data_IF_000068437492
#
_entry.id   IF_000068437492
#
_cell.length_a   1.000
_cell.length_b   1.000
_cell.length_c   1.000
_cell.angle_alpha   90.00
_cell.angle_beta   90.00
_cell.angle_gamma   90.00
#
_symmetry.space_group_name_H-M   'P 1'
#
loop_
_entity.id
_entity.type
_entity.pdbx_description
1 polymer ?
#
# COMPACT_ATOMS: atom_id res chain seq x y z
N UNK A 1 67.80 76.62 27.77
CA UNK A 1 67.46 75.56 27.36
C UNK A 1 66.41 74.72 27.64
N UNK A 2 65.21 74.73 27.36
CA UNK A 2 65.17 75.43 25.81
C UNK A 2 63.84 76.15 25.68
N UNK A 3 64.55 77.11 25.05
CA UNK A 3 63.83 77.39 23.74
C UNK A 3 62.65 77.11 22.70
N UNK A 4 61.06 77.43 22.08
CA UNK A 4 61.37 78.75 21.44
C UNK A 4 59.37 78.61 20.68
N UNK A 5 59.11 79.24 20.56
CA UNK A 5 58.62 79.96 19.79
C UNK A 5 57.48 79.36 18.86
N UNK A 6 56.39 80.39 18.58
CA UNK A 6 55.28 80.75 17.15
C UNK A 6 54.43 79.78 17.19
N UNK A 7 52.87 80.39 16.68
CA UNK A 7 52.17 81.56 16.47
C UNK A 7 51.50 81.14 15.65
N UNK A 8 50.23 82.17 15.23
CA UNK A 8 49.42 82.28 14.12
C UNK A 8 48.05 81.60 14.35
N UNK A 9 46.74 81.92 14.76
CA UNK A 9 46.08 82.80 13.67
C UNK A 9 45.43 82.21 12.45
N UNK A 10 44.13 82.42 12.81
CA UNK A 10 42.71 83.16 13.18
C UNK A 10 41.83 82.82 12.46
N UNK A 11 40.25 83.24 12.41
CA UNK A 11 39.22 83.33 11.55
C UNK A 11 37.68 82.60 12.00
N UNK A 12 36.73 83.63 12.04
CA UNK A 12 35.40 83.27 12.51
C UNK A 12 34.92 82.60 11.55
N UNK A 13 33.71 81.89 11.95
CA UNK A 13 32.32 81.60 11.83
C UNK A 13 31.25 81.43 12.27
N UNK A 14 30.54 82.01 12.01
CA UNK A 14 29.11 81.92 12.47
C UNK A 14 27.76 81.48 12.66
N UNK A 15 27.01 81.60 13.23
CA UNK A 15 25.76 80.92 13.39
C UNK A 15 25.24 79.71 13.13
N UNK A 16 24.74 78.79 13.85
CA UNK A 16 23.48 77.48 13.61
C UNK A 16 22.80 77.93 13.17
N UNK A 17 21.98 76.87 12.24
CA UNK A 17 20.97 76.59 12.39
C UNK A 17 20.20 75.03 12.79
N UNK A 18 19.14 75.12 13.19
CA UNK A 18 18.90 73.20 13.61
C UNK A 18 18.22 72.39 12.82
N UNK A 19 18.20 71.52 12.63
CA UNK A 19 17.44 70.20 12.90
C UNK A 19 17.10 68.68 13.60
N UNK A 20 15.55 68.97 13.70
CA UNK A 20 15.28 67.30 14.03
C UNK A 20 15.76 66.34 15.24
N UNK A 21 15.38 65.78 15.81
CA UNK A 21 15.50 64.49 16.72
C UNK A 21 15.19 63.49 16.21
N UNK A 22 16.33 62.40 16.44
CA UNK A 22 16.20 61.10 16.32
C UNK A 22 14.85 60.32 16.39
N UNK A 23 13.73 59.99 15.58
CA UNK A 23 12.87 59.45 16.76
C UNK A 23 13.31 57.92 15.74
N UNK A 24 13.63 57.45 17.08
CA UNK A 24 14.31 55.64 17.19
C UNK A 24 12.98 54.80 16.43
N UNK A 25 12.83 54.50 15.49
CA UNK A 25 11.73 53.35 14.36
C UNK A 25 12.37 52.09 15.72
N UNK A 26 11.51 51.48 16.54
CA UNK A 26 11.00 50.30 17.08
C UNK A 26 10.71 49.51 15.69
N UNK A 27 11.76 48.57 15.24
CA UNK A 27 12.07 47.08 14.33
C UNK A 27 11.23 46.46 15.13
N UNK A 28 9.78 46.37 14.90
CA UNK A 28 9.07 44.88 15.17
C UNK A 28 9.54 43.74 14.42
N UNK A 29 10.41 43.31 14.94
CA UNK A 29 10.98 41.78 14.56
C UNK A 29 9.48 41.13 14.51
N UNK A 30 9.22 41.13 13.91
CA UNK A 30 7.93 39.85 13.22
C UNK A 30 8.86 39.00 13.37
N UNK A 31 8.82 38.17 14.68
CA UNK A 31 8.97 36.81 14.34
C UNK A 31 8.53 35.49 12.92
N UNK A 32 9.53 35.48 12.16
CA UNK A 32 9.10 35.08 11.24
C UNK A 32 8.96 33.20 11.55
N UNK A 33 7.85 32.70 11.83
CA UNK A 33 7.33 31.29 12.48
C UNK A 33 7.52 30.90 11.27
N UNK A 34 8.68 30.72 10.52
CA UNK A 34 8.99 29.76 9.57
C UNK A 34 8.68 28.33 10.15
N UNK A 35 7.43 28.13 9.62
CA UNK A 35 6.46 26.49 9.53
C UNK A 35 7.98 25.52 8.90
N UNK A 36 8.55 24.96 10.00
CA UNK A 36 9.30 23.84 9.98
C UNK A 36 8.32 22.47 9.05
N UNK A 37 9.22 22.30 7.69
CA UNK A 37 8.88 21.57 6.83
C UNK A 37 8.25 20.37 7.71
N UNK A 38 7.20 19.68 7.40
CA UNK A 38 6.31 18.36 7.46
C UNK A 38 6.75 17.60 6.70
N UNK A 39 7.14 16.40 6.80
CA UNK A 39 6.84 14.91 5.49
C UNK A 39 6.10 13.92 5.90
N UNK A 40 5.73 12.78 5.25
CA UNK A 40 4.99 11.84 5.58
C UNK A 40 5.14 11.19 4.30
N UNK A 41 5.23 9.44 4.61
CA UNK A 41 5.48 8.77 3.50
C UNK A 41 3.94 7.38 4.37
N UNK A 42 3.67 6.96 2.58
CA UNK A 42 2.83 5.54 2.78
C UNK A 42 3.62 4.79 2.78
N UNK A 43 3.53 3.72 2.92
CA UNK A 43 4.24 1.87 2.80
C UNK A 43 3.30 0.88 2.38
N UNK A 44 3.02 0.32 1.30
CA UNK A 44 2.00 -0.78 1.27
C UNK A 44 2.94 -2.24 1.07
N UNK A 45 2.47 -2.65 1.90
CA UNK A 45 3.42 -4.02 1.85
C UNK A 45 2.24 -5.22 1.74
N UNK A 46 2.77 -6.33 1.20
CA UNK A 46 2.34 -7.72 0.67
C UNK A 46 2.64 -8.95 1.75
N UNK A 47 1.61 -9.09 2.06
CA UNK A 47 1.80 -10.44 2.97
C UNK A 47 2.00 -11.54 2.36
N UNK A 48 2.46 -12.70 1.99
CA UNK A 48 2.55 -13.72 1.23
C UNK A 48 2.17 -14.78 2.17
N UNK A 49 1.43 -15.97 1.65
CA UNK A 49 1.10 -17.29 2.10
C UNK A 49 0.62 -17.45 1.10
N UNK A 50 0.69 -19.52 1.48
CA UNK A 50 0.46 -20.81 0.85
C UNK A 50 -0.25 -22.00 1.61
N UNK A 51 -1.04 -22.50 1.13
CA UNK A 51 -1.86 -23.35 1.33
C UNK A 51 -1.98 -24.91 0.71
N UNK A 52 -1.54 -25.89 1.08
CA UNK A 52 -2.19 -27.59 0.04
C UNK A 52 -3.31 -27.91 0.53
N UNK A 53 -3.96 -27.96 -0.85
CA UNK A 53 -5.37 -29.12 -0.38
C UNK A 53 -5.21 -30.55 -1.01
N UNK A 54 -5.43 -31.41 -0.20
CA UNK A 54 -4.96 -32.54 -0.79
C UNK A 54 -6.41 -33.32 -0.52
N UNK A 55 -6.98 -33.68 -2.04
CA UNK A 55 -8.24 -34.45 -1.97
C UNK A 55 -8.09 -35.81 -2.40
N UNK A 56 -8.03 -37.00 -1.36
CA UNK A 56 -8.12 -38.49 -1.50
C UNK A 56 -9.35 -38.67 -1.47
N UNK A 57 -9.19 -40.07 -2.83
CA UNK A 57 -10.44 -40.76 -3.44
C UNK A 57 -11.31 -39.74 -4.34
N UNK A 58 -10.95 -38.97 -5.18
CA UNK A 58 -11.20 -37.74 -6.27
C UNK A 58 -12.41 -38.44 -7.22
N UNK A 59 -12.14 -39.58 -7.32
CA UNK A 59 -13.18 -40.67 -8.49
C UNK A 59 -14.49 -40.89 -7.54
N UNK A 60 -14.34 -41.04 -6.65
CA UNK A 60 -15.54 -40.99 -5.49
C UNK A 60 -16.09 -39.63 -5.25
N UNK A 61 -15.62 -38.50 -5.85
CA UNK A 61 -16.08 -37.23 -5.50
C UNK A 61 -16.41 -36.43 -6.17
N UNK A 62 -16.46 -37.19 -7.97
CA UNK A 62 -16.44 -37.24 -8.95
C UNK A 62 -18.28 -37.64 -9.07
N UNK A 63 -19.23 -37.03 -9.62
CA UNK A 63 -20.65 -36.95 -9.93
C UNK A 63 -21.52 -36.85 -8.30
N UNK A 64 -20.87 -36.27 -7.92
CA UNK A 64 -21.53 -35.52 -6.53
C UNK A 64 -22.04 -34.26 -6.93
N UNK A 65 -22.43 -34.17 -8.22
CA UNK A 65 -23.52 -33.07 -8.65
C UNK A 65 -22.60 -31.64 -8.89
N UNK A 66 -23.20 -31.08 -10.36
CA UNK A 66 -23.30 -29.39 -10.23
C UNK A 66 -23.24 -28.46 -9.19
N UNK A 67 -22.28 -27.59 -9.05
CA UNK A 67 -22.48 -26.59 -7.63
C UNK A 67 -21.86 -27.18 -6.16
N UNK A 68 -21.98 -28.79 -6.58
CA UNK A 68 -21.77 -28.96 -4.93
C UNK A 68 -20.18 -29.35 -5.15
N UNK A 69 -19.08 -28.21 -3.78
CA UNK A 69 -17.95 -28.26 -3.67
C UNK A 69 -17.49 -29.15 -2.26
N UNK A 70 -16.31 -29.45 -2.04
CA UNK A 70 -15.43 -29.64 -1.05
C UNK A 70 -14.55 -28.62 -0.86
N UNK A 71 -14.79 -28.16 0.11
CA UNK A 71 -14.08 -26.64 0.81
C UNK A 71 -12.65 -27.40 1.43
N UNK A 72 -11.67 -26.97 1.82
CA UNK A 72 -10.52 -26.99 2.34
C UNK A 72 -10.55 -26.34 3.60
N UNK A 73 -9.80 -26.91 4.51
CA UNK A 73 -9.72 -26.22 5.98
C UNK A 73 -9.39 -24.41 6.02
N UNK A 74 -10.34 -24.02 6.76
CA UNK A 74 -9.63 -22.54 6.32
C UNK A 74 -8.34 -22.01 7.13
N UNK A 75 -7.47 -21.11 6.15
CA UNK A 75 -5.75 -20.84 5.96
C UNK A 75 -5.88 -19.51 6.45
N UNK A 76 -4.64 -18.73 7.27
CA UNK A 76 -4.14 -17.16 7.73
C UNK A 76 -3.42 -16.69 6.67
N UNK A 77 -3.94 -15.16 6.16
CA UNK A 77 -2.83 -14.94 5.05
C UNK A 77 -2.91 -13.64 5.75
N UNK A 78 -2.08 -12.86 5.34
CA UNK A 78 -2.56 -10.95 5.75
C UNK A 78 -3.69 -10.83 6.58
N UNK A 79 -3.59 -11.68 7.85
CA UNK A 79 -4.96 -11.17 8.60
C UNK A 79 -6.08 -12.12 8.42
N UNK A 80 -6.51 -12.37 7.53
CA UNK A 80 -7.53 -12.80 7.00
C UNK A 80 -7.45 -14.11 6.82
N UNK A 81 -8.85 -15.36 6.79
CA UNK A 81 -8.71 -16.33 6.88
C UNK A 81 -9.42 -16.23 5.49
N UNK A 82 -9.03 -17.44 4.72
CA UNK A 82 -9.72 -17.98 3.49
C UNK A 82 -9.91 -19.62 3.30
N UNK A 83 -10.46 -19.56 2.47
CA UNK A 83 -10.47 -21.65 1.91
C UNK A 83 -10.57 -22.00 0.58
N UNK A 84 -10.22 -22.75 -0.42
CA UNK A 84 -10.15 -23.23 -1.16
C UNK A 84 -11.64 -23.84 -1.19
N UNK A 85 -12.38 -23.58 -2.98
CA UNK A 85 -13.88 -24.68 -2.75
C UNK A 85 -12.90 -25.01 -3.91
N UNK A 86 -13.58 -26.34 -3.97
CA UNK A 86 -13.24 -27.81 -5.22
C UNK A 86 -14.27 -27.97 -5.94
N UNK A 87 -14.88 -27.71 -6.99
CA UNK A 87 -16.41 -28.30 -7.35
C UNK A 87 -15.43 -29.44 -8.77
N UNK A 88 -15.92 -30.33 -8.23
CA UNK A 88 -15.62 -31.37 -9.26
C UNK A 88 -16.61 -31.69 -10.34
N UNK A 89 -17.43 -31.30 -10.56
CA UNK A 89 -18.60 -31.11 -11.75
C UNK A 89 -18.80 -29.77 -12.02
N UNK A 90 -17.50 -28.93 -11.44
CA UNK A 90 -18.23 -27.45 -12.29
C UNK A 90 -19.46 -26.68 -11.11
N UNK A 91 -19.18 -25.74 -11.54
CA UNK A 91 -19.72 -24.48 -10.62
C UNK A 91 -21.12 -24.55 -11.22
N UNK A 92 -21.37 -24.34 -12.44
CA UNK A 92 -22.81 -23.92 -13.17
C UNK A 92 -22.75 -24.65 -13.97
N UNK A 93 -24.02 -24.79 -13.79
CA UNK A 93 -24.98 -26.24 -14.62
C UNK A 93 -24.70 -25.79 -16.43
N UNK A 94 -24.80 -24.46 -16.47
CA UNK A 94 -24.30 -24.33 -17.74
C UNK A 94 -23.30 -24.70 -18.66
N UNK A 95 -22.23 -25.47 -18.17
CA UNK A 95 -20.96 -25.68 -18.07
C UNK A 95 -21.10 -27.35 -18.52
N UNK A 96 -21.84 -27.95 -18.54
CA UNK A 96 -22.54 -29.06 -18.30
C UNK A 96 -21.29 -30.25 -17.78
N UNK A 97 -20.92 -29.59 -16.90
CA UNK A 97 -19.89 -30.35 -16.22
C UNK A 97 -18.24 -30.89 -16.81
N UNK A 98 -18.23 -29.70 -17.83
CA UNK A 98 -17.00 -30.14 -19.38
C UNK A 98 -16.20 -29.75 -17.99
N UNK A 99 -15.66 -29.10 -17.07
CA UNK A 99 -14.71 -29.05 -16.33
C UNK A 99 -14.75 -29.13 -14.59
N UNK A 100 -13.75 -29.32 -14.06
CA UNK A 100 -13.45 -28.97 -12.96
C UNK A 100 -13.60 -27.72 -12.74
N UNK A 101 -13.71 -26.55 -11.64
CA UNK A 101 -13.64 -25.54 -10.88
C UNK A 101 -13.30 -25.18 -9.42
N UNK A 102 -12.18 -24.56 -9.50
CA UNK A 102 -11.78 -24.08 -8.54
C UNK A 102 -11.77 -22.60 -7.88
N UNK A 103 -12.26 -22.20 -6.82
CA UNK A 103 -12.11 -20.49 -6.02
C UNK A 103 -11.57 -20.55 -5.03
N UNK A 104 -10.89 -19.71 -4.58
CA UNK A 104 -10.67 -19.14 -3.65
C UNK A 104 -11.57 -18.31 -2.67
N UNK A 105 -11.79 -18.32 -1.53
CA UNK A 105 -12.97 -17.73 -1.04
C UNK A 105 -12.55 -16.76 0.37
N UNK A 106 -13.12 -16.16 0.91
CA UNK A 106 -12.73 -15.16 1.96
C UNK A 106 -13.65 -15.68 2.48
N UNK A 107 -13.29 -16.19 4.13
CA UNK A 107 -13.68 -17.13 5.07
C UNK A 107 -13.69 -16.48 6.53
N UNK A 108 -13.38 -14.89 6.81
CA UNK A 108 -13.48 -14.26 7.66
C UNK A 108 -14.22 -13.39 7.30
N UNK A 109 -14.79 -12.64 7.83
CA UNK A 109 -15.59 -11.01 7.45
C UNK A 109 -14.33 -10.02 7.42
N UNK A 110 -14.46 -9.21 6.29
CA UNK A 110 -13.78 -8.34 5.93
C UNK A 110 -14.46 -7.47 5.03
N UNK A 111 -14.03 -5.88 4.51
CA UNK A 111 -14.75 -5.38 3.61
C UNK A 111 -13.39 -4.83 2.47
N UNK A 112 -13.60 -5.00 1.44
CA UNK A 112 -12.37 -4.49 0.63
C UNK A 112 -11.06 -5.58 0.70
N UNK A 113 -11.13 -6.45 0.70
CA UNK A 113 -9.83 -7.37 1.26
C UNK A 113 -9.20 -7.46 -0.20
N UNK A 114 -8.18 -6.83 -0.61
CA UNK A 114 -7.28 -7.08 -1.99
C UNK A 114 -6.34 -8.13 -2.01
N UNK A 115 -6.79 -9.29 -2.60
CA UNK A 115 -5.59 -10.00 -2.91
C UNK A 115 -5.09 -10.68 -4.05
N UNK A 116 -3.85 -11.45 -4.32
CA UNK A 116 -3.21 -11.73 -5.70
C UNK A 116 -3.00 -13.28 -4.88
N UNK A 117 -3.30 -14.08 -5.74
CA UNK A 117 -3.25 -15.30 -6.04
C UNK A 117 -2.93 -15.95 -7.13
N UNK A 118 -2.10 -17.37 -6.78
CA UNK A 118 -2.16 -18.17 -7.36
C UNK A 118 -2.44 -19.57 -7.39
N UNK A 119 -3.30 -20.29 -8.44
CA UNK A 119 -3.90 -21.36 -7.90
C UNK A 119 -3.44 -22.70 -9.32
N UNK A 120 -2.42 -23.50 -8.49
CA UNK A 120 -2.01 -24.89 -8.98
C UNK A 120 -2.07 -26.13 -8.60
N UNK A 121 -2.99 -26.80 -9.94
CA UNK A 121 -3.04 -28.00 -9.90
C UNK A 121 -2.27 -28.84 -10.32
N UNK A 122 -1.86 -29.75 -9.04
CA UNK A 122 -0.05 -30.23 -9.00
C UNK A 122 -0.71 -31.94 -9.73
N UNK A 123 0.32 -31.94 -10.98
CA UNK A 123 0.63 -32.96 -11.59
C UNK A 123 1.08 -33.95 -11.21
N UNK A 124 0.36 -35.25 -10.90
CA UNK A 124 1.02 -35.99 -10.32
C UNK A 124 1.73 -37.20 -10.63
N UNK A 125 2.13 -37.30 -11.60
CA UNK A 125 2.49 -38.04 -13.00
C UNK A 125 3.90 -38.08 -12.79
N UNK A 126 4.93 -37.14 -11.87
CA UNK A 126 6.10 -36.78 -12.40
C UNK A 126 6.64 -36.08 -13.31
N UNK A 127 6.01 -35.77 -14.41
CA UNK A 127 6.27 -34.73 -15.57
C UNK A 127 6.43 -33.42 -15.10
N UNK A 128 5.99 -33.11 -14.31
CA UNK A 128 6.06 -31.67 -13.86
C UNK A 128 5.04 -30.48 -14.64
N UNK A 129 3.85 -30.95 -15.04
CA UNK A 129 3.24 -30.48 -15.55
C UNK A 129 1.93 -29.79 -14.81
N UNK A 130 1.70 -29.62 -14.17
CA UNK A 130 0.92 -28.30 -13.16
C UNK A 130 -0.06 -27.78 -14.00
N UNK A 131 -1.15 -27.90 -13.28
CA UNK A 131 -2.06 -26.72 -14.55
C UNK A 131 -2.10 -25.13 -13.44
N UNK A 132 -1.33 -23.97 -13.56
CA UNK A 132 -1.41 -22.86 -12.84
C UNK A 132 -2.45 -22.07 -13.85
N UNK A 133 -2.99 -20.98 -12.83
CA UNK A 133 -3.56 -19.83 -12.99
C UNK A 133 -3.43 -18.58 -11.93
N UNK A 134 -2.60 -17.79 -12.85
CA UNK A 134 -2.02 -16.72 -11.94
C UNK A 134 -2.12 -15.43 -11.95
N UNK A 135 -2.60 -14.71 -11.33
CA UNK A 135 -3.42 -13.47 -11.33
C UNK A 135 -2.05 -12.39 -10.96
N UNK A 136 -0.93 -12.77 -10.71
CA UNK A 136 0.01 -12.03 -10.69
C UNK A 136 0.72 -11.25 -11.86
N UNK A 137 0.47 -12.02 -13.05
CA UNK A 137 1.04 -11.91 -14.49
C UNK A 137 -0.10 -11.06 -15.35
N UNK A 138 -1.22 -10.85 -14.60
CA UNK A 138 -2.16 -9.59 -15.19
C UNK A 138 -1.86 -8.40 -15.22
N UNK A 139 -1.91 -7.45 -16.38
CA UNK A 139 -1.63 -6.16 -16.76
C UNK A 139 -2.47 -5.30 -14.73
N UNK A 140 -1.35 -4.55 -14.45
CA UNK A 140 -1.73 -4.05 -13.32
C UNK A 140 -2.85 -2.95 -13.29
N UNK A 141 -3.48 -2.57 -14.57
CA UNK A 141 -4.68 -2.04 -14.99
C UNK A 141 -5.86 -2.72 -14.38
N UNK A 142 -5.66 -3.88 -14.11
CA UNK A 142 -7.07 -5.08 -12.93
C UNK A 142 -6.97 -4.85 -11.81
N UNK A 143 -5.28 -4.18 -11.11
CA UNK A 143 -4.94 -4.37 -9.66
C UNK A 143 -5.30 -5.60 -8.81
N UNK A 144 -5.04 -5.80 -7.74
CA UNK A 144 -5.46 -6.62 -6.95
C UNK A 144 -7.08 -7.01 -6.66
N UNK A 145 -7.42 -8.46 -6.43
CA UNK A 145 -9.12 -8.52 -6.62
C UNK A 145 -9.35 -8.20 -5.26
N UNK A 146 -10.49 -7.47 -5.39
CA UNK A 146 -11.00 -7.23 -4.12
C UNK A 146 -12.11 -7.84 -3.54
N UNK A 147 -12.30 -8.74 -3.20
CA UNK A 147 -12.92 -9.75 -2.33
C UNK A 147 -14.13 -8.77 -1.38
N UNK A 148 -15.27 -8.50 -1.53
CA UNK A 148 -16.03 -7.63 -0.84
C UNK A 148 -16.35 -7.80 0.86
N UNK A 149 -16.93 -9.23 1.01
CA UNK A 149 -17.69 -9.93 2.02
C UNK A 149 -17.30 -10.95 2.37
N UNK A 150 -17.67 -11.68 3.21
CA UNK A 150 -17.40 -13.21 3.26
C UNK A 150 -18.15 -13.85 2.50
N UNK A 151 -17.36 -15.11 2.59
CA UNK A 151 -17.83 -15.85 1.05
C UNK A 151 -18.11 -15.43 -0.24
N UNK A 152 -17.35 -14.26 -0.53
CA UNK A 152 -17.33 -13.79 -1.86
C UNK A 152 -16.17 -14.54 -2.30
N UNK A 153 -16.36 -15.30 -3.34
CA UNK A 153 -15.49 -15.90 -4.30
C UNK A 153 -14.66 -15.38 -5.41
N UNK A 154 -13.32 -16.13 -5.63
CA UNK A 154 -12.80 -15.60 -6.91
C UNK A 154 -12.98 -16.92 -7.73
#
# INVERSE_FOLDING_TARGET
MEDDDAGGGGGGGEASPPHAGSAAAMAGAGRDIAASPTSSRSVTQTVNGSHRFVIQGYSLAKGMGVGKHIASETFTVGGYQWAIYFYPDGKNPEDNSAYVSVFIALASEGTDVRALFELTLLDQSGKAKHKVHSHFDRSLESGPYTLKYRGSMW
#
